data_IF_563939414497
#
_entry.id   IF_563939414497
#
_cell.length_a   1.000
_cell.length_b   1.000
_cell.length_c   1.000
_cell.angle_alpha   90.00
_cell.angle_beta   90.00
_cell.angle_gamma   90.00
#
_symmetry.space_group_name_H-M   'P 1'
#
loop_
_entity.id
_entity.type
_entity.pdbx_description
1 polymer ?
#
# COMPACT_ATOMS: atom_id res chain seq x y z
N UNK A 1 -17.02 -8.72 20.52
CA UNK A 1 -17.72 -9.01 19.82
C UNK A 1 -17.87 -7.92 18.56
N UNK A 2 -16.93 -7.81 17.74
CA UNK A 2 -16.68 -6.70 16.80
C UNK A 2 -17.77 -7.00 15.79
N UNK A 3 -18.08 -6.13 15.81
CA UNK A 3 -18.87 -6.15 14.07
C UNK A 3 -18.43 -5.50 13.05
N UNK A 4 -18.06 -6.61 12.28
CA UNK A 4 -17.48 -6.57 11.02
C UNK A 4 -19.06 -6.02 10.24
N UNK A 5 -19.51 -4.48 10.39
CA UNK A 5 -20.55 -3.99 9.65
C UNK A 5 -20.23 -4.21 7.69
N UNK A 6 -20.41 -5.04 7.28
CA UNK A 6 -21.13 -4.93 6.09
C UNK A 6 -21.36 -3.36 5.68
N UNK A 7 -20.74 -2.38 5.58
CA UNK A 7 -20.92 -1.13 4.65
C UNK A 7 -20.48 -1.52 3.50
N UNK A 8 -21.37 -0.43 2.36
CA UNK A 8 -21.02 -0.78 0.82
C UNK A 8 -19.78 0.17 0.77
N UNK A 9 -18.34 -0.72 0.73
CA UNK A 9 -17.10 -0.88 1.04
C UNK A 9 -16.16 0.09 0.15
N UNK A 10 -16.98 1.57 0.31
CA UNK A 10 -15.82 2.83 -0.81
C UNK A 10 -14.83 2.70 -0.72
N UNK A 11 -13.80 2.20 -1.05
CA UNK A 11 -12.54 2.32 -0.87
C UNK A 11 -11.63 3.73 -0.45
N UNK A 12 -11.20 3.82 0.94
CA UNK A 12 -10.68 4.74 1.95
C UNK A 12 -9.72 5.87 0.42
N UNK A 13 -10.52 7.10 0.38
CA UNK A 13 -9.66 8.06 -0.15
C UNK A 13 -9.02 8.79 0.33
N UNK A 14 -8.06 9.60 0.08
CA UNK A 14 -7.33 10.38 0.82
C UNK A 14 -6.50 11.15 0.10
N UNK A 15 -6.94 12.48 0.21
CA UNK A 15 -6.10 13.68 -0.41
C UNK A 15 -4.77 13.63 -0.11
N UNK A 16 -3.84 13.63 -1.27
CA UNK A 16 -2.23 13.79 -0.65
C UNK A 16 -1.98 15.03 -0.73
N UNK A 17 -1.38 15.84 0.38
CA UNK A 17 -0.92 16.92 1.09
C UNK A 17 0.31 17.35 -0.13
N UNK A 18 0.73 16.54 -0.40
CA UNK A 18 2.55 17.53 -1.03
C UNK A 18 2.56 16.63 -2.60
N UNK A 19 3.16 16.73 -3.81
CA UNK A 19 2.91 16.75 -4.84
C UNK A 19 4.05 14.90 -4.62
N UNK A 20 4.80 15.11 -3.48
CA UNK A 20 5.43 14.17 -3.14
C UNK A 20 4.85 13.10 -2.58
N UNK A 21 3.76 13.01 -2.13
CA UNK A 21 3.27 12.06 -1.16
C UNK A 21 2.38 10.99 -1.76
N UNK A 22 2.32 10.89 -3.11
CA UNK A 22 1.54 10.42 -4.02
C UNK A 22 1.34 8.80 -3.33
N UNK A 23 3.03 8.19 -3.05
CA UNK A 23 2.88 6.41 -2.46
C UNK A 23 2.48 6.53 -0.86
N UNK A 24 2.77 7.70 -0.35
CA UNK A 24 2.34 7.72 1.51
C UNK A 24 1.07 7.27 1.48
N UNK A 25 0.55 7.91 0.48
CA UNK A 25 -0.83 8.31 0.62
C UNK A 25 -2.07 7.67 0.39
N UNK A 26 -1.38 6.51 -0.84
CA UNK A 26 -1.49 5.14 -1.52
C UNK A 26 -1.03 4.33 -0.14
N UNK A 27 -0.58 3.91 0.39
CA UNK A 27 -0.25 3.40 1.22
C UNK A 27 -1.06 3.22 2.34
N UNK A 28 -1.40 4.94 2.99
CA UNK A 28 -2.58 4.54 4.01
C UNK A 28 -3.97 4.34 3.18
N UNK A 29 -4.14 4.52 2.12
CA UNK A 29 -5.62 4.21 1.98
C UNK A 29 -5.64 2.44 1.76
N UNK A 30 -4.40 1.81 1.52
CA UNK A 30 -4.34 0.64 1.34
C UNK A 30 -4.08 -0.35 2.82
N UNK A 31 -3.90 0.48 3.73
CA UNK A 31 -3.71 0.04 5.70
C UNK A 31 -5.28 0.36 5.91
N UNK A 32 -5.85 1.13 5.55
CA UNK A 32 -7.28 1.71 6.29
C UNK A 32 -7.90 0.77 5.61
N UNK A 33 -8.19 0.45 4.44
CA UNK A 33 -8.67 -0.89 3.62
C UNK A 33 -9.01 -1.74 4.42
N UNK A 34 -7.69 -2.46 5.42
CA UNK A 34 -7.06 -3.60 5.74
C UNK A 34 -7.35 -3.23 7.78
N UNK A 35 -8.10 -2.48 7.55
CA UNK A 35 -8.36 -1.84 8.98
C UNK A 35 -7.66 -1.41 9.90
N UNK A 36 -5.79 -1.31 9.54
CA UNK A 36 -5.15 -0.32 9.68
C UNK A 36 -4.95 1.18 9.56
N UNK A 37 -5.13 2.07 10.75
CA UNK A 37 -4.92 3.71 10.62
C UNK A 37 -3.71 3.85 10.94
N UNK A 38 -2.83 4.56 10.18
CA UNK A 38 -1.70 5.13 9.97
C UNK A 38 -1.80 6.81 10.44
N UNK A 39 -1.08 7.63 10.79
CA UNK A 39 -0.78 8.84 10.53
C UNK A 39 0.02 8.77 9.33
N UNK A 40 -0.52 9.94 8.41
CA UNK A 40 0.18 10.22 7.10
C UNK A 40 1.69 10.47 7.68
N UNK A 41 2.25 11.48 8.61
CA UNK A 41 3.27 11.70 9.28
C UNK A 41 4.74 10.49 9.53
N UNK A 42 3.43 9.29 9.92
CA UNK A 42 4.47 8.51 10.30
C UNK A 42 4.75 7.33 9.01
N UNK A 43 4.15 6.79 8.24
CA UNK A 43 4.37 6.64 6.92
C UNK A 43 5.55 7.49 6.21
N UNK A 44 5.18 8.84 6.23
CA UNK A 44 6.31 9.90 5.55
C UNK A 44 7.78 9.62 6.02
N UNK A 45 8.17 9.53 7.71
CA UNK A 45 9.07 9.22 8.24
C UNK A 45 10.01 7.84 7.87
N UNK A 46 8.82 6.67 7.65
CA UNK A 46 9.32 5.72 7.51
C UNK A 46 9.42 5.42 5.93
N UNK A 47 9.02 6.29 4.52
CA UNK A 47 9.01 6.13 3.77
C UNK A 47 9.96 6.45 2.53
N UNK A 48 11.10 7.07 3.64
CA UNK A 48 12.46 7.79 3.61
C UNK A 48 12.32 8.77 2.11
N UNK A 49 11.11 9.73 2.04
CA UNK A 49 10.74 10.27 1.21
C UNK A 49 12.12 10.92 0.54
N UNK A 50 12.37 11.00 -0.95
CA UNK A 50 13.78 11.96 -0.97
C UNK A 50 13.20 13.16 -1.82
N UNK A 51 13.88 14.09 -2.27
CA UNK A 51 13.17 15.34 -3.27
C UNK A 51 12.80 14.69 -4.26
N UNK A 52 13.27 13.12 -5.31
CA UNK A 52 12.37 12.52 -6.12
C UNK A 52 11.87 12.08 -6.36
N UNK A 53 11.20 12.21 -4.53
CA UNK A 53 9.79 11.18 -4.57
C UNK A 53 10.26 10.16 -3.90
N UNK A 54 9.16 8.75 -4.11
CA UNK A 54 9.10 7.44 -3.41
C UNK A 54 9.30 6.40 -4.39
N UNK A 55 10.83 6.08 -4.45
CA UNK A 55 10.82 4.68 -5.84
C UNK A 55 9.90 3.53 -4.87
N UNK A 56 9.62 2.78 -5.94
CA UNK A 56 8.76 1.53 -5.52
C UNK A 56 9.37 0.29 -4.20
N UNK A 57 10.51 0.42 -4.41
CA UNK A 57 11.39 -0.04 -3.40
C UNK A 57 11.46 0.32 -2.00
N UNK A 58 11.33 1.84 -2.12
CA UNK A 58 10.84 2.33 -1.01
C UNK A 58 9.64 2.06 -0.38
N UNK A 59 8.43 2.11 -1.23
CA UNK A 59 7.43 1.84 -0.63
C UNK A 59 6.99 0.48 -0.11
N UNK A 60 8.26 -0.37 -1.06
CA UNK A 60 8.29 -2.38 -0.79
C UNK A 60 8.67 -2.11 0.60
N UNK A 61 10.05 -1.50 1.46
CA UNK A 61 10.39 -1.13 2.66
C UNK A 61 9.59 -0.57 3.87
N UNK A 62 8.54 0.05 3.27
CA UNK A 62 7.31 1.08 4.13
C UNK A 62 5.98 0.13 4.15
N UNK A 63 6.04 -0.59 3.18
CA UNK A 63 4.77 -1.55 3.80
C UNK A 63 5.09 -2.81 4.62
N UNK A 64 6.27 -3.35 4.43
CA UNK A 64 7.14 -4.28 5.32
C UNK A 64 7.28 -3.39 7.01
N UNK A 65 7.54 -2.39 7.18
CA UNK A 65 7.86 -1.69 8.30
C UNK A 65 6.58 -1.56 8.54
N UNK A 66 5.13 -1.37 8.15
CA UNK A 66 3.97 -1.40 8.32
C UNK A 66 3.32 -2.69 8.72
N UNK A 67 3.79 -4.06 8.49
CA UNK A 67 3.50 -5.50 8.74
C UNK A 67 2.71 -5.81 7.82
N UNK A 68 3.37 -5.12 6.74
CA UNK A 68 2.20 -6.51 5.38
C UNK A 68 3.29 -6.76 4.40
N UNK A 69 2.99 -7.67 3.57
CA UNK A 69 3.78 -8.41 2.77
C UNK A 69 3.99 -7.73 1.28
N UNK A 70 5.04 -7.31 0.18
CA UNK A 70 4.02 -6.54 -0.37
C UNK A 70 5.44 -7.05 -1.74
N UNK A 71 4.76 -7.57 -2.65
CA UNK A 71 5.11 -7.98 -3.97
C UNK A 71 4.90 -7.00 -5.67
N UNK A 72 6.18 -6.46 -5.91
CA UNK A 72 6.03 -6.05 -7.19
C UNK A 72 5.81 -6.90 -8.11
N UNK A 73 5.06 -6.55 -9.10
CA UNK A 73 5.11 -7.56 -10.52
C UNK A 73 4.62 -5.83 -11.81
N UNK A 74 5.73 -6.52 -12.28
CA UNK A 74 5.64 -5.75 -14.20
C UNK A 74 4.99 -6.31 -14.87
N UNK A 75 3.46 -6.08 -14.91
CA UNK A 75 2.59 -6.64 -16.20
C UNK A 75 1.93 -5.72 -17.21
N UNK A 76 1.11 -6.70 -18.58
CA UNK A 76 0.54 -5.43 -18.93
C UNK A 76 -0.94 -5.86 -18.83
N UNK A 77 -1.60 -4.15 -18.90
CA UNK A 77 -2.75 -4.23 -18.42
C UNK A 77 -4.03 -4.83 -18.39
N UNK A 78 -4.01 -5.67 -19.79
CA UNK A 78 -4.68 -7.06 -19.61
C UNK A 78 -4.54 -7.86 -18.34
N UNK A 79 -3.50 -8.15 -18.18
CA UNK A 79 -3.19 -9.16 -17.41
C UNK A 79 -3.65 -8.88 -15.80
N UNK A 80 -3.43 -7.42 -15.77
CA UNK A 80 -3.73 -6.17 -14.25
C UNK A 80 -5.24 -6.16 -14.22
N UNK A 81 -6.28 -6.27 -14.98
CA UNK A 81 -7.54 -6.20 -14.89
C UNK A 81 -8.12 -7.40 -14.96
N UNK A 82 -7.57 -8.81 -15.20
CA UNK A 82 -8.30 -10.43 -15.12
C UNK A 82 -7.25 -10.85 -13.87
N UNK A 83 -6.26 -10.64 -13.61
CA UNK A 83 -5.52 -11.55 -12.39
C UNK A 83 -5.07 -10.53 -11.28
N UNK A 84 -5.37 -9.51 -12.10
CA UNK A 84 -4.13 -8.72 -10.48
C UNK A 84 -5.09 -8.94 -8.97
N UNK A 85 -4.80 -9.55 -7.95
CA UNK A 85 -5.46 -8.93 -6.50
C UNK A 85 -5.12 -7.50 -6.16
N UNK A 86 -6.72 -7.30 -5.87
CA UNK A 86 -6.95 -5.79 -5.26
C UNK A 86 -6.58 -5.71 -3.46
N UNK A 87 -6.72 -4.88 -3.07
CA UNK A 87 -5.98 -3.93 -3.58
C UNK A 87 -4.52 -3.89 -4.03
N UNK A 88 -3.96 -2.72 -4.75
CA UNK A 88 -2.70 -2.58 -5.49
C UNK A 88 -2.30 -1.16 -5.68
N UNK A 89 -0.95 -1.07 -5.87
CA UNK A 89 -0.89 0.32 -6.10
C UNK A 89 0.18 0.17 -7.36
N UNK A 90 -0.85 1.11 -8.29
CA UNK A 90 -0.40 1.23 -9.94
C UNK A 90 1.09 2.13 -9.79
N UNK A 91 1.81 1.68 -10.25
CA UNK A 91 2.97 2.51 -10.87
C UNK A 91 2.68 3.36 -12.15
N UNK A 92 2.97 4.52 -12.37
CA UNK A 92 2.57 5.20 -13.96
C UNK A 92 4.09 5.97 -14.35
N UNK A 93 4.28 5.23 -15.61
CA UNK A 93 5.99 5.98 -16.02
C UNK A 93 5.33 6.58 -17.11
N UNK A 94 5.47 7.90 -17.53
CA UNK A 94 5.93 8.53 -18.91
C UNK A 94 6.50 8.61 -19.66
N UNK A 95 7.49 7.75 -19.93
CA UNK A 95 8.99 7.50 -20.46
C UNK A 95 8.71 5.97 -21.35
N UNK A 96 8.40 5.16 -20.91
CA UNK A 96 8.76 3.98 -21.90
C UNK A 96 7.55 2.84 -21.53
N UNK A 97 6.94 2.49 -23.07
CA UNK A 97 6.02 0.91 -23.47
C UNK A 97 5.46 0.63 -22.46
N UNK A 98 4.01 1.21 -22.15
CA UNK A 98 3.03 0.17 -21.60
C UNK A 98 2.99 -0.89 -20.04
N UNK A 99 4.43 -1.03 -19.22
CA UNK A 99 4.58 -1.46 -18.39
C UNK A 99 4.09 -0.76 -17.01
N UNK A 100 2.98 -1.55 -16.15
CA UNK A 100 2.72 -1.00 -14.96
C UNK A 100 3.18 -1.68 -13.93
N UNK A 101 3.81 -1.38 -13.37
CA UNK A 101 4.23 -1.82 -11.55
C UNK A 101 2.86 -2.12 -10.39
N UNK A 102 2.69 -3.30 -10.48
CA UNK A 102 1.61 -3.47 -9.54
C UNK A 102 2.29 -3.69 -7.93
N UNK A 103 2.12 -3.31 -7.34
CA UNK A 103 2.61 -3.34 -5.80
C UNK A 103 1.45 -4.01 -5.33
N UNK A 104 1.24 -5.48 -4.90
CA UNK A 104 0.11 -6.21 -4.10
C UNK A 104 0.65 -5.79 -2.63
N UNK A 105 -0.43 -5.71 -2.18
CA UNK A 105 -0.05 -5.70 -0.61
C UNK A 105 -1.12 -6.51 0.17
N UNK A 106 -0.49 -7.63 1.19
CA UNK A 106 -1.12 -8.32 1.83
C UNK A 106 -0.91 -8.09 3.03
N UNK A 107 -2.06 -8.18 4.29
CA UNK A 107 -1.92 -8.72 5.17
C UNK A 107 -1.88 -10.17 5.47
N UNK A 108 -0.34 -10.51 6.28
CA UNK A 108 -0.46 -11.85 7.06
C UNK A 108 -1.70 -11.78 7.92
N UNK A 109 -2.50 -13.08 7.62
CA UNK A 109 -3.33 -12.75 9.21
C UNK A 109 -2.59 -12.96 9.76
N UNK A 110 -3.33 -12.19 10.99
CA UNK A 110 -2.27 -11.99 12.70
C UNK A 110 -2.20 -13.41 13.10
N UNK A 111 -1.20 -14.05 12.85
CA UNK A 111 -0.80 -15.13 13.98
C UNK A 111 -0.33 -13.94 15.05
N UNK A 112 -1.06 -13.93 15.52
CA UNK A 112 -0.84 -13.27 17.20
C UNK A 112 0.75 -13.63 17.69
N UNK A 113 1.82 -13.44 17.92
CA UNK A 113 2.46 -13.40 18.49
C UNK A 113 2.24 -14.37 20.00
N UNK A 114 2.94 -14.99 20.33
CA UNK A 114 2.44 -15.24 21.72
C UNK A 114 2.73 -14.03 22.35
N UNK A 115 2.29 -13.50 23.07
CA UNK A 115 2.82 -12.80 23.86
C UNK A 115 4.19 -13.43 24.90
N UNK A 116 5.47 -12.89 24.68
CA UNK A 116 6.65 -13.97 25.92
C UNK A 116 5.92 -13.25 27.05
N UNK A 117 5.57 -14.37 27.46
CA UNK A 117 5.23 -14.42 29.42
C UNK A 117 6.21 -13.62 29.81
N UNK A 118 5.85 -13.08 31.11
CA UNK A 118 7.34 -12.85 32.27
C UNK A 118 8.22 -13.68 32.18
#
# INVERSE_FOLDING_TARGET
MFQIGNKHNDFPFYRQSDAMDCGPTCLKMIATHHGRKFPLQYIRNISKITRQGVTIADLMATAENMGFKSLPAELPLQILIKKAPLPCILHWEKNTSSFYTALQIHMPTLQTRPSKGR
#
